data_IF_597064607348
#
_entry.id   IF_597064607348
#
_cell.length_a   1.000
_cell.length_b   1.000
_cell.length_c   1.000
_cell.angle_alpha   90.00
_cell.angle_beta   90.00
_cell.angle_gamma   90.00
#
_symmetry.space_group_name_H-M   'P 1'
#
loop_
_entity.id
_entity.type
_entity.pdbx_description
1 polymer ?
#
# COMPACT_ATOMS: atom_id res chain seq x y z
N UNK A 1 37.94 -31.72 36.07
CA UNK A 1 36.04 -32.17 36.28
C UNK A 1 35.70 -32.29 34.51
N UNK A 2 35.38 -32.91 33.97
CA UNK A 2 35.13 -32.83 32.87
C UNK A 2 33.36 -32.95 32.70
N UNK A 3 32.73 -32.22 32.79
CA UNK A 3 31.26 -32.61 32.25
C UNK A 3 30.62 -33.29 31.29
N UNK A 4 30.34 -34.08 31.14
CA UNK A 4 29.22 -34.78 30.41
C UNK A 4 28.08 -34.21 30.06
N UNK A 5 27.47 -34.11 28.71
CA UNK A 5 25.93 -33.69 28.40
C UNK A 5 25.19 -35.00 27.59
N UNK A 6 23.94 -35.54 28.22
CA UNK A 6 23.52 -36.44 27.97
C UNK A 6 22.80 -36.21 26.20
N UNK A 7 23.00 -37.11 25.38
CA UNK A 7 22.38 -37.04 24.25
C UNK A 7 21.08 -37.16 24.32
N UNK A 8 20.31 -36.50 23.39
CA UNK A 8 18.69 -36.55 23.08
C UNK A 8 18.49 -37.70 22.20
N UNK A 9 17.51 -38.37 22.37
CA UNK A 9 16.48 -39.43 21.42
C UNK A 9 16.40 -39.13 20.32
N UNK A 10 16.82 -39.30 18.89
CA UNK A 10 16.19 -39.42 17.29
C UNK A 10 14.71 -39.77 17.13
N UNK A 11 13.62 -38.76 16.87
CA UNK A 11 12.68 -39.16 16.08
C UNK A 11 12.31 -40.38 15.29
N UNK A 12 11.66 -41.61 15.45
CA UNK A 12 11.06 -42.87 14.80
C UNK A 12 10.57 -42.35 13.26
N UNK A 13 10.73 -42.70 12.83
CA UNK A 13 9.78 -42.87 11.27
C UNK A 13 8.85 -43.89 11.13
N UNK A 14 7.68 -43.19 10.78
CA UNK A 14 6.80 -43.58 10.31
C UNK A 14 6.45 -44.76 8.99
N UNK A 15 6.57 -45.96 9.15
CA UNK A 15 6.64 -47.19 8.09
C UNK A 15 5.39 -46.97 7.60
N UNK A 16 5.11 -46.92 5.87
CA UNK A 16 4.22 -47.04 5.19
C UNK A 16 3.45 -48.19 5.53
N UNK A 17 2.23 -48.19 5.08
CA UNK A 17 1.04 -49.25 4.93
C UNK A 17 0.54 -49.11 3.86
N UNK A 18 1.23 -50.16 2.83
CA UNK A 18 0.06 -50.56 1.30
C UNK A 18 -0.93 -51.27 1.77
N UNK A 19 -1.91 -50.60 1.63
CA UNK A 19 -3.31 -51.11 1.68
C UNK A 19 -4.30 -52.00 -0.41
N UNK A 20 -4.49 -52.75 0.33
CA UNK A 20 -4.75 -54.02 -1.19
C UNK A 20 -6.09 -53.87 -1.85
N UNK A 21 -5.72 -53.45 -3.02
CA UNK A 21 -7.07 -53.14 -3.62
C UNK A 21 -8.02 -54.75 -4.00
N UNK A 22 -9.40 -54.98 -3.50
CA UNK A 22 -10.14 -55.44 -3.75
C UNK A 22 -10.97 -55.90 -5.15
N UNK A 23 -10.53 -56.01 -6.31
CA UNK A 23 -11.34 -56.20 -7.23
C UNK A 23 -12.60 -57.30 -6.81
N UNK A 24 -13.90 -56.51 -7.34
CA UNK A 24 -14.73 -57.08 -7.23
C UNK A 24 -15.52 -57.27 -8.32
N UNK A 25 -15.99 -58.17 -9.55
CA UNK A 25 -16.24 -58.30 -10.42
C UNK A 25 -17.92 -58.67 -10.57
N UNK A 26 -19.09 -58.09 -11.12
CA UNK A 26 -20.22 -58.72 -11.25
C UNK A 26 -20.57 -59.07 -12.41
N UNK A 27 -20.61 -59.56 -13.68
CA UNK A 27 -21.56 -59.98 -14.75
C UNK A 27 -22.67 -60.86 -14.81
N UNK A 28 -23.68 -60.07 -15.47
CA UNK A 28 -24.53 -60.95 -16.10
C UNK A 28 -25.97 -59.94 -16.22
N UNK A 29 -26.05 -60.01 -17.44
CA UNK A 29 -27.70 -60.12 -17.63
C UNK A 29 -28.19 -59.47 -19.15
N UNK A 30 -28.15 -59.82 -20.13
CA UNK A 30 -28.45 -59.49 -21.24
C UNK A 30 -29.92 -59.07 -21.52
N UNK A 31 -30.19 -58.09 -22.27
CA UNK A 31 -31.41 -57.62 -22.35
C UNK A 31 -31.75 -56.38 -23.88
N UNK A 32 -31.83 -57.72 -25.12
CA UNK A 32 -32.00 -56.59 -26.40
C UNK A 32 -33.16 -55.97 -26.18
N UNK A 33 -33.37 -54.49 -26.16
CA UNK A 33 -34.54 -53.49 -26.83
C UNK A 33 -34.20 -52.71 -27.39
N UNK A 34 -34.24 -52.64 -28.72
CA UNK A 34 -33.82 -51.64 -29.64
C UNK A 34 -34.81 -50.21 -29.42
N UNK A 35 -34.13 -49.25 -29.27
CA UNK A 35 -34.87 -48.17 -29.16
C UNK A 35 -33.93 -46.93 -29.99
N UNK A 36 -34.63 -47.28 -32.07
CA UNK A 36 -34.16 -45.97 -32.51
C UNK A 36 -34.11 -44.57 -31.69
N UNK A 37 -33.07 -43.97 -30.77
CA UNK A 37 -33.61 -42.39 -31.12
C UNK A 37 -33.16 -41.63 -31.80
N UNK A 38 -33.04 -41.27 -32.44
CA UNK A 38 -32.81 -39.67 -33.18
C UNK A 38 -32.15 -38.97 -32.47
N UNK A 39 -31.21 -38.67 -32.43
CA UNK A 39 -30.09 -37.73 -31.84
C UNK A 39 -30.31 -36.56 -32.80
N UNK A 40 -31.57 -35.34 -32.20
CA UNK A 40 -31.61 -34.44 -32.79
C UNK A 40 -30.57 -33.69 -31.46
N UNK A 41 -29.11 -33.43 -32.38
CA UNK A 41 -28.13 -32.44 -32.02
C UNK A 41 -28.72 -31.17 -31.45
N UNK A 42 -29.10 -30.68 -30.59
CA UNK A 42 -29.52 -29.70 -30.24
C UNK A 42 -28.31 -29.00 -29.43
N UNK A 43 -27.69 -28.03 -30.87
CA UNK A 43 -26.75 -27.23 -30.28
C UNK A 43 -27.19 -25.92 -29.09
N UNK A 44 -26.90 -26.84 -27.65
CA UNK A 44 -27.19 -26.09 -26.71
C UNK A 44 -25.65 -24.50 -27.10
N UNK A 45 -26.15 -23.71 -27.27
CA UNK A 45 -25.74 -22.53 -27.32
C UNK A 45 -25.28 -21.92 -25.93
N UNK A 46 -24.62 -22.68 -25.48
CA UNK A 46 -23.80 -21.76 -24.32
C UNK A 46 -24.10 -20.47 -24.69
N UNK A 47 -24.88 -19.88 -23.87
CA UNK A 47 -24.59 -18.02 -24.34
C UNK A 47 -23.28 -17.67 -22.82
N UNK A 48 -22.19 -17.78 -23.58
CA UNK A 48 -20.86 -17.23 -22.90
C UNK A 48 -20.99 -16.49 -22.84
N UNK A 49 -20.85 -15.83 -21.40
CA UNK A 49 -20.34 -14.97 -21.41
C UNK A 49 -18.78 -14.55 -22.03
N UNK A 50 -18.88 -13.48 -22.80
CA UNK A 50 -17.23 -13.73 -23.34
C UNK A 50 -16.53 -13.51 -22.15
N UNK A 51 -15.98 -14.62 -22.05
CA UNK A 51 -15.39 -14.56 -20.36
C UNK A 51 -13.95 -13.97 -20.69
N UNK A 52 -13.66 -13.21 -19.44
CA UNK A 52 -12.57 -12.21 -19.71
C UNK A 52 -11.23 -13.35 -20.68
N UNK A 53 -10.35 -12.98 -21.12
CA UNK A 53 -9.10 -13.73 -21.78
C UNK A 53 -7.90 -12.57 -21.06
N UNK A 54 -7.94 -13.26 -19.36
CA UNK A 54 -7.09 -12.78 -18.61
C UNK A 54 -5.44 -13.03 -19.05
N UNK A 55 -5.23 -13.67 -19.44
CA UNK A 55 -4.05 -14.05 -20.21
C UNK A 55 -3.39 -12.99 -21.67
N UNK A 56 -4.68 -12.81 -22.45
CA UNK A 56 -4.28 -11.83 -23.26
C UNK A 56 -4.15 -10.03 -22.68
N UNK A 57 -5.40 -9.90 -21.33
CA UNK A 57 -5.41 -8.78 -20.65
C UNK A 57 -3.48 -8.78 -20.08
N UNK A 58 -3.14 -10.22 -19.21
CA UNK A 58 -1.90 -9.89 -18.55
C UNK A 58 -0.68 -9.48 -19.58
N UNK A 59 -0.78 -10.06 -21.33
CA UNK A 59 0.22 -10.31 -22.32
C UNK A 59 0.36 -8.39 -22.52
N UNK A 60 -1.20 -7.94 -22.40
CA UNK A 60 -0.88 -6.39 -22.92
C UNK A 60 -0.37 -5.08 -21.61
N UNK A 61 -0.67 -5.73 -20.08
CA UNK A 61 -0.78 -4.72 -19.63
C UNK A 61 0.87 -5.16 -18.65
N UNK A 62 0.92 -6.43 -18.34
CA UNK A 62 2.16 -6.85 -17.56
C UNK A 62 3.49 -5.89 -18.08
N UNK A 63 3.80 -5.60 -19.30
CA UNK A 63 4.98 -4.78 -19.53
C UNK A 63 5.05 -3.20 -18.66
N UNK A 64 3.69 -2.68 -18.85
CA UNK A 64 3.67 -1.41 -17.82
C UNK A 64 3.55 -1.80 -16.34
N UNK A 65 3.18 -2.87 -15.93
CA UNK A 65 3.04 -2.78 -14.75
C UNK A 65 4.47 -3.04 -14.02
N UNK A 66 4.87 -2.43 -12.72
CA UNK A 66 6.16 -2.28 -12.05
C UNK A 66 6.49 -2.87 -10.48
N UNK A 67 6.50 -3.94 -9.91
CA UNK A 67 7.45 -4.06 -8.69
C UNK A 67 7.80 -3.27 -8.16
N UNK A 68 7.31 -2.67 -6.69
CA UNK A 68 7.64 -1.49 -6.33
C UNK A 68 8.54 -1.92 -4.63
N UNK A 69 9.44 -1.77 -4.03
CA UNK A 69 9.83 -2.31 -2.81
C UNK A 69 10.41 -1.40 -2.32
N UNK A 70 10.56 -0.85 -0.89
CA UNK A 70 10.65 0.12 -0.16
C UNK A 70 11.32 -0.25 0.74
N UNK A 71 12.48 0.66 1.22
CA UNK A 71 13.42 0.10 3.27
C UNK A 71 12.69 1.31 3.26
N UNK A 72 12.19 0.81 4.39
CA UNK A 72 11.46 1.89 5.91
C UNK A 72 12.45 2.68 6.59
N UNK A 73 11.86 3.95 6.68
CA UNK A 73 12.94 4.38 7.30
C UNK A 73 13.31 4.04 8.60
N UNK A 74 14.77 4.17 8.99
CA UNK A 74 15.19 2.91 10.40
C UNK A 74 15.53 2.11 10.39
N UNK A 75 15.85 1.49 9.37
CA UNK A 75 16.00 -0.19 9.11
C UNK A 75 15.22 -1.16 9.52
N UNK A 76 14.06 -0.64 9.96
CA UNK A 76 13.19 -1.46 10.61
C UNK A 76 12.11 -2.44 9.65
N UNK A 77 12.64 -2.71 8.44
CA UNK A 77 12.07 -3.79 7.59
C UNK A 77 11.97 -2.91 6.22
N UNK A 78 11.35 -3.96 5.36
CA UNK A 78 11.37 -3.80 3.75
C UNK A 78 9.52 -3.51 3.96
N UNK A 79 9.18 -3.24 2.64
CA UNK A 79 7.79 -3.51 2.03
C UNK A 79 7.63 -3.64 0.71
N UNK A 80 6.59 -4.16 -0.22
CA UNK A 80 6.40 -4.48 -1.30
C UNK A 80 5.34 -4.06 -1.40
N UNK A 81 4.92 -3.27 -2.77
CA UNK A 81 3.44 -3.43 -3.55
C UNK A 81 3.77 -2.96 -5.26
N UNK A 82 2.91 -2.98 -5.64
CA UNK A 82 3.17 -2.58 -7.58
C UNK A 82 2.73 -0.96 -7.92
N UNK A 83 3.31 -0.80 -9.20
CA UNK A 83 3.14 0.30 -9.49
C UNK A 83 2.14 0.20 -11.07
N UNK A 84 1.98 1.19 -11.78
CA UNK A 84 1.44 1.59 -12.90
C UNK A 84 2.81 2.52 -13.88
N UNK A 85 2.69 1.88 -14.95
CA UNK A 85 3.61 3.00 -15.47
C UNK A 85 2.85 3.86 -16.68
N UNK A 86 2.63 5.15 -16.50
CA UNK A 86 1.88 5.72 -17.19
C UNK A 86 2.17 7.15 -17.93
N UNK A 87 3.75 6.97 -17.74
CA UNK A 87 4.99 7.84 -18.71
C UNK A 87 6.52 7.12 -19.47
N UNK A 88 6.03 6.99 -20.66
CA UNK A 88 7.44 6.13 -21.13
C UNK A 88 8.83 6.41 -20.87
N UNK A 89 8.75 7.66 -20.02
CA UNK A 89 10.24 8.24 -19.36
C UNK A 89 10.37 7.78 -18.13
N UNK A 90 9.34 6.95 -17.27
CA UNK A 90 9.50 6.64 -16.10
C UNK A 90 8.51 7.05 -15.03
N UNK A 91 7.59 7.78 -15.19
CA UNK A 91 6.15 7.98 -14.29
C UNK A 91 5.64 7.08 -14.01
N UNK A 92 5.60 6.57 -12.71
CA UNK A 92 4.39 5.51 -12.00
C UNK A 92 3.82 6.11 -11.00
N UNK A 93 2.79 5.80 -11.45
CA UNK A 93 1.41 6.00 -9.77
C UNK A 93 2.02 4.23 -8.90
N UNK A 94 1.25 4.59 -7.99
CA UNK A 94 1.10 3.34 -7.06
C UNK A 94 0.50 4.24 -5.42
N UNK A 95 0.14 3.36 -4.21
CA UNK A 95 -0.47 3.77 -3.54
C UNK A 95 0.66 4.40 -2.37
N UNK A 96 0.12 6.10 -1.72
CA UNK A 96 1.01 6.35 -0.57
C UNK A 96 1.28 5.43 0.03
N UNK A 97 0.18 4.45 0.44
CA UNK A 97 0.50 3.85 2.12
C UNK A 97 1.82 2.93 1.05
N UNK A 98 2.25 2.36 0.08
CA UNK A 98 3.55 1.57 -0.42
C UNK A 98 4.46 2.28 0.15
N UNK A 99 4.72 3.76 -0.16
CA UNK A 99 6.19 4.60 0.08
C UNK A 99 6.09 5.41 0.90
N UNK A 100 4.74 4.87 2.40
CA UNK A 100 5.09 6.05 3.74
C UNK A 100 6.13 5.02 4.64
N UNK A 101 6.28 5.90 4.84
CA UNK A 101 7.61 6.03 5.47
C UNK A 101 8.90 5.36 5.11
N UNK A 102 9.16 5.36 4.21
CA UNK A 102 10.22 5.10 3.02
C UNK A 102 11.67 5.74 3.30
N UNK A 103 12.48 4.98 3.47
CA UNK A 103 14.08 6.04 3.38
C UNK A 103 14.19 5.54 1.98
N UNK A 104 13.67 4.69 1.07
CA UNK A 104 14.40 4.33 -0.68
C UNK A 104 13.46 3.83 -0.87
N UNK A 105 12.85 4.48 -2.36
CA UNK A 105 11.89 3.05 -3.06
C UNK A 105 12.89 2.94 -4.12
N UNK A 106 12.45 1.64 -4.47
CA UNK A 106 13.02 1.08 -5.36
C UNK A 106 11.94 0.40 -6.90
N UNK A 107 12.59 0.22 -7.90
CA UNK A 107 11.14 -0.15 -9.10
C UNK A 107 12.18 -1.01 -9.88
N UNK A 108 10.90 -2.25 -10.33
CA UNK A 108 11.57 -3.26 -11.29
C UNK A 108 10.26 -3.50 -11.86
N UNK A 109 10.85 -3.12 -13.79
CA UNK A 109 9.97 -3.28 -14.31
C UNK A 109 9.19 -4.87 -14.96
N UNK A 110 7.63 -5.07 -15.38
CA UNK A 110 7.51 -5.93 -15.63
C UNK A 110 7.79 -7.40 -14.07
N UNK A 111 7.90 -6.86 -13.08
CA UNK A 111 8.44 -7.60 -12.23
C UNK A 111 9.72 -8.66 -12.08
N UNK A 112 10.56 -8.43 -13.29
CA UNK A 112 11.90 -8.96 -13.26
C UNK A 112 12.83 -8.05 -14.05
N UNK A 113 14.01 -8.55 -13.94
CA UNK A 113 15.45 -7.91 -14.51
C UNK A 113 15.64 -7.14 -13.41
N UNK A 114 16.36 -5.75 -14.25
CA UNK A 114 17.33 -4.44 -12.95
C UNK A 114 16.37 -3.88 -12.64
N UNK A 115 16.81 -3.51 -10.75
CA UNK A 115 15.90 -2.79 -10.23
C UNK A 115 16.67 -1.37 -10.33
N UNK A 116 15.46 -0.19 -10.69
CA UNK A 116 16.24 0.99 -10.00
C UNK A 116 15.74 2.28 -9.26
N UNK A 117 16.54 2.93 -8.96
CA UNK A 117 16.02 3.67 -7.84
C UNK A 117 15.04 4.34 -8.46
N UNK A 118 14.04 5.12 -7.49
CA UNK A 118 12.57 5.75 -7.88
C UNK A 118 12.66 7.09 -6.93
N UNK A 119 12.21 8.12 -7.17
CA UNK A 119 12.37 9.68 -6.54
C UNK A 119 10.64 9.61 -6.61
N UNK A 120 10.68 10.22 -5.27
CA UNK A 120 8.79 10.27 -4.55
C UNK A 120 8.67 11.76 -5.15
N UNK A 121 7.97 12.24 -6.67
CA UNK A 121 7.77 13.68 -7.12
C UNK A 121 6.38 14.19 -6.30
N UNK A 122 5.48 13.10 -5.88
CA UNK A 122 4.50 13.95 -4.27
C UNK A 122 3.48 12.92 -4.34
N UNK A 123 2.62 13.11 -3.49
CA UNK A 123 1.81 12.08 -3.16
C UNK A 123 0.52 12.66 -2.23
N UNK A 124 -0.60 12.29 -2.40
CA UNK A 124 -1.43 12.35 -1.76
C UNK A 124 -2.63 11.43 -1.01
N UNK A 125 -2.12 11.36 0.55
CA UNK A 125 -2.68 11.03 1.85
C UNK A 125 -4.21 10.20 1.35
N UNK A 126 -5.10 11.03 1.17
CA UNK A 126 -6.97 10.97 1.46
C UNK A 126 -6.93 10.47 0.41
N UNK A 127 -6.45 10.12 -1.04
CA UNK A 127 -6.67 9.64 -1.60
C UNK A 127 -5.53 8.49 -2.28
N UNK A 128 -4.99 8.17 -1.10
CA UNK A 128 -3.92 7.02 -1.30
C UNK A 128 -3.44 7.19 -2.30
N UNK A 129 -2.67 7.92 -3.35
CA UNK A 129 -2.02 8.24 -4.31
C UNK A 129 -0.78 8.71 -4.35
N UNK A 130 0.23 7.97 -4.85
CA UNK A 130 2.05 8.25 -5.23
C UNK A 130 2.30 8.47 -6.57
N UNK A 131 3.28 9.57 -6.85
CA UNK A 131 3.50 9.49 -8.23
C UNK A 131 5.06 9.34 -7.66
N UNK A 132 5.80 8.58 -8.43
CA UNK A 132 7.35 8.16 -8.32
C UNK A 132 7.79 8.29 -9.71
N UNK A 133 9.50 8.79 -10.19
CA UNK A 133 9.81 8.95 -11.07
C UNK A 133 11.28 7.94 -11.13
N UNK A 134 11.54 7.56 -12.00
CA UNK A 134 12.84 6.46 -12.24
C UNK A 134 13.69 7.05 -13.35
N UNK A 135 14.69 7.56 -12.94
CA UNK A 135 15.23 8.61 -13.93
C UNK A 135 16.36 7.44 -15.30
N UNK A 136 17.08 8.13 -16.19
CA UNK A 136 17.54 7.41 -17.02
C UNK A 136 16.90 5.90 -17.89
N UNK A 137 15.48 6.52 -17.55
CA UNK A 137 14.86 5.27 -18.30
C UNK A 137 13.94 5.75 -19.98
N UNK A 138 13.46 5.30 -20.60
CA UNK A 138 13.25 6.08 -21.92
C UNK A 138 12.37 4.63 -22.93
N UNK A 139 11.34 5.20 -23.48
CA UNK A 139 10.72 3.76 -24.23
C UNK A 139 10.30 2.81 -23.11
N UNK A 140 9.86 3.32 -22.20
CA UNK A 140 8.73 2.35 -21.46
C UNK A 140 7.52 1.74 -21.87
N UNK A 141 6.91 0.88 -21.67
CA UNK A 141 5.46 0.53 -22.00
C UNK A 141 4.41 1.26 -21.34
N UNK A 142 3.42 1.86 -21.68
CA UNK A 142 2.44 2.43 -20.73
C UNK A 142 1.23 1.55 -20.68
N UNK A 143 0.47 2.32 -19.82
CA UNK A 143 -1.27 1.81 -19.62
C UNK A 143 -1.89 2.75 -21.14
N UNK A 144 -3.04 2.08 -20.86
CA UNK A 144 -4.28 2.95 -21.44
C UNK A 144 -5.45 2.99 -20.70
N UNK A 145 -5.83 4.05 -20.56
CA UNK A 145 -6.77 4.25 -18.89
C UNK A 145 -7.98 4.46 -19.68
N UNK A 146 -9.34 3.72 -18.95
CA UNK A 146 -10.93 4.17 -19.09
C UNK A 146 -11.21 4.56 -17.75
N UNK A 147 -11.84 6.13 -18.13
CA UNK A 147 -12.79 6.25 -16.62
C UNK A 147 -14.00 6.08 -16.64
N UNK A 148 -14.49 4.95 -17.49
CA UNK A 148 -15.97 4.30 -17.12
C UNK A 148 -15.61 3.16 -16.16
N UNK A 149 -16.24 3.22 -15.61
CA UNK A 149 -16.76 1.70 -14.64
C UNK A 149 -18.01 1.57 -14.07
N UNK A 150 -18.64 0.57 -14.16
CA UNK A 150 -19.94 0.24 -13.95
C UNK A 150 -19.92 -1.08 -13.10
N UNK A 151 -21.69 -0.74 -12.43
CA UNK A 151 -21.34 -2.12 -11.62
C UNK A 151 -21.74 -3.51 -12.53
N UNK A 152 -21.16 -4.67 -12.18
CA UNK A 152 -21.53 -6.09 -12.83
C UNK A 152 -20.41 -6.38 -14.09
N UNK A 153 -19.56 -5.10 -14.50
CA UNK A 153 -18.44 -5.05 -15.02
C UNK A 153 -17.27 -6.33 -14.39
N UNK A 154 -16.86 -7.16 -15.79
CA UNK A 154 -15.88 -7.90 -15.19
C UNK A 154 -14.85 -7.16 -15.42
N UNK A 155 -13.57 -7.53 -14.57
CA UNK A 155 -12.50 -6.84 -14.18
C UNK A 155 -11.38 -8.05 -13.91
N UNK A 156 -9.68 -7.50 -14.21
CA UNK A 156 -8.79 -7.95 -13.79
C UNK A 156 -7.50 -7.01 -12.97
N UNK A 157 -7.85 -7.81 -11.97
CA UNK A 157 -6.82 -6.93 -10.64
C UNK A 157 -5.30 -7.47 -10.93
N UNK A 158 -3.80 -6.65 -11.55
CA UNK A 158 -2.57 -7.38 -11.30
C UNK A 158 -2.00 -6.75 -10.96
N UNK A 159 -0.97 -7.58 -9.74
CA UNK A 159 -0.15 -7.08 -9.00
C UNK A 159 0.97 -7.81 -8.64
N UNK A 160 2.09 -7.57 -7.67
CA UNK A 160 2.54 -8.38 -7.21
C UNK A 160 2.27 -9.19 -5.86
N UNK A 161 1.61 -10.29 -5.86
CA UNK A 161 1.24 -10.68 -4.65
C UNK A 161 1.94 -11.28 -3.73
N UNK A 162 1.99 -10.91 -2.49
CA UNK A 162 2.16 -11.09 -1.14
C UNK A 162 3.90 -11.04 -1.49
N UNK A 163 4.07 -9.80 -2.19
CA UNK A 163 5.65 -8.98 -2.27
C UNK A 163 6.87 -9.83 -2.65
N UNK A 164 6.55 -10.95 -3.60
CA UNK A 164 7.74 -11.71 -3.98
C UNK A 164 7.87 -11.37 -5.11
N UNK A 165 7.86 -10.06 -5.94
CA UNK A 165 8.32 -10.01 -7.30
C UNK A 165 8.45 -11.14 -8.47
N UNK A 166 9.13 -11.16 -9.41
CA UNK A 166 8.68 -11.90 -10.42
C UNK A 166 7.28 -11.10 -11.14
N UNK A 167 7.03 -12.14 -12.29
CA UNK A 167 5.71 -11.64 -13.66
C UNK A 167 4.88 -11.72 -12.64
N UNK A 168 4.31 -10.11 -12.72
CA UNK A 168 2.86 -10.01 -11.73
C UNK A 168 1.46 -11.02 -11.68
N UNK A 169 1.11 -11.32 -11.20
CA UNK A 169 -0.35 -12.15 -10.81
C UNK A 169 -1.18 -11.48 -11.21
N UNK A 170 -2.42 -12.08 -11.54
CA UNK A 170 -3.97 -11.81 -12.21
C UNK A 170 -4.85 -12.50 -11.28
N UNK A 171 -5.66 -11.57 -10.91
CA UNK A 171 -6.78 -12.23 -10.34
C UNK A 171 -8.18 -11.42 -11.03
N UNK A 172 -9.22 -12.79 -11.59
CA UNK A 172 -10.07 -11.60 -11.83
C UNK A 172 -11.61 -11.74 -10.89
N UNK A 173 -12.11 -10.85 -11.62
CA UNK A 173 -13.64 -10.64 -10.93
C UNK A 173 -14.41 -9.63 -11.57
N UNK A 174 -15.31 -8.95 -10.49
CA UNK A 174 -16.46 -8.02 -11.29
C UNK A 174 -16.62 -6.98 -10.66
N UNK A 175 -16.88 -5.67 -10.44
CA UNK A 175 -17.10 -4.74 -10.21
C UNK A 175 -18.33 -4.87 -8.88
N UNK A 176 -18.63 -4.74 -7.99
CA UNK A 176 -19.53 -4.85 -6.70
C UNK A 176 -20.79 -3.36 -6.79
N UNK A 177 -19.41 -2.08 -6.33
CA UNK A 177 -19.99 -0.79 -6.31
C UNK A 177 -18.86 0.24 -7.12
N UNK A 178 -19.42 1.44 -7.28
CA UNK A 178 -18.81 2.44 -6.94
C UNK A 178 -19.02 3.16 -5.95
N UNK A 179 -17.89 4.33 -6.08
CA UNK A 179 -18.36 5.43 -4.63
C UNK A 179 -17.89 4.73 -3.37
N UNK A 180 -17.83 4.20 -3.03
CA UNK A 180 -17.58 3.28 -1.65
C UNK A 180 -16.55 4.15 -0.54
N UNK A 181 -16.60 4.24 0.59
CA UNK A 181 -16.20 4.97 1.84
C UNK A 181 -15.69 3.88 2.50
N UNK A 182 -13.95 3.36 2.74
CA UNK A 182 -14.01 2.41 4.03
C UNK A 182 -13.18 3.44 4.97
N UNK A 183 -12.82 2.80 6.26
CA UNK A 183 -11.89 3.16 6.93
C UNK A 183 -11.20 2.15 6.73
N UNK A 184 -9.73 2.37 6.65
CA UNK A 184 -8.36 1.56 7.16
C UNK A 184 -7.26 2.08 8.31
N UNK A 185 -6.57 0.95 8.86
CA UNK A 185 -5.69 1.30 9.95
C UNK A 185 -4.46 1.00 9.46
N UNK A 186 -3.75 1.72 9.87
CA UNK A 186 -1.95 1.42 9.91
C UNK A 186 -1.53 1.56 11.24
N UNK A 187 -0.05 1.87 10.84
CA UNK A 187 0.68 2.09 12.09
C UNK A 187 0.58 3.30 12.26
N UNK A 188 0.63 4.41 11.59
CA UNK A 188 0.19 5.78 11.98
C UNK A 188 -1.32 6.29 12.09
N UNK A 189 -2.59 5.55 11.87
CA UNK A 189 -3.55 5.55 12.47
C UNK A 189 -4.97 4.90 11.94
N UNK A 190 -5.91 5.64 11.71
CA UNK A 190 -6.79 5.33 11.07
C UNK A 190 -7.05 6.52 9.94
N UNK A 191 -7.64 5.95 8.92
CA UNK A 191 -7.58 7.05 7.59
C UNK A 191 -8.93 6.59 6.85
N UNK A 192 -9.63 8.00 6.00
CA UNK A 192 -10.91 7.13 5.61
C UNK A 192 -10.55 7.20 4.34
N UNK A 193 -10.69 6.37 3.50
CA UNK A 193 -10.79 6.18 2.24
C UNK A 193 -12.31 6.47 1.39
N UNK A 194 -12.41 7.14 0.33
CA UNK A 194 -13.43 7.49 0.01
C UNK A 194 -13.93 7.03 -1.87
N UNK A 195 -14.88 7.29 -2.60
CA UNK A 195 -14.92 6.88 -3.69
C UNK A 195 -14.52 5.69 -4.77
N UNK A 196 -14.15 4.93 -3.68
CA UNK A 196 -13.60 3.67 -4.52
C UNK A 196 -14.51 2.79 -4.89
N UNK A 197 -13.89 2.53 -5.96
CA UNK A 197 -14.16 0.82 -6.92
C UNK A 197 -14.07 -0.27 -5.66
N UNK A 198 -15.18 -1.10 -5.85
CA UNK A 198 -15.21 -2.48 -4.86
C UNK A 198 -15.29 -3.43 -5.66
N UNK A 199 -14.74 -4.55 -5.53
CA UNK A 199 -14.35 -5.99 -6.17
C UNK A 199 -14.47 -7.01 -5.95
N UNK A 200 -14.84 -7.79 -6.19
CA UNK A 200 -15.21 -9.30 -5.76
C UNK A 200 -13.75 -10.24 -6.18
N UNK A 201 -13.06 -9.55 -6.55
CA UNK A 201 -11.58 -10.04 -7.13
C UNK A 201 -10.55 -10.26 -5.44
N UNK A 202 -9.90 -11.00 -5.28
CA UNK A 202 -9.21 -11.17 -4.16
C UNK A 202 -8.14 -10.97 -4.58
N UNK A 203 -7.52 -9.77 -3.73
CA UNK A 203 -6.77 -8.75 -3.72
C UNK A 203 -5.83 -9.36 -2.52
N UNK A 204 -4.35 -9.50 -2.70
CA UNK A 204 -3.50 -9.61 -1.46
C UNK A 204 -2.84 -8.58 -0.96
N UNK A 205 -1.78 -8.85 -0.49
CA UNK A 205 -0.56 -7.65 0.33
C UNK A 205 0.19 -7.64 -1.04
N UNK A 206 0.92 -6.40 -1.63
CA UNK A 206 1.42 -6.62 -2.72
C UNK A 206 1.11 -5.84 -4.08
N UNK A 207 -0.24 -6.19 -4.10
CA UNK A 207 -1.10 -5.78 -5.39
C UNK A 207 -1.69 -4.43 -5.24
N UNK A 208 -1.38 -3.67 -4.08
CA UNK A 208 -1.97 -2.45 -3.92
C UNK A 208 -0.41 -1.14 -4.85
N UNK A 209 -1.07 -0.57 -5.81
CA UNK A 209 -0.46 0.02 -6.26
C UNK A 209 -0.49 -0.49 -8.03
N UNK A 210 -1.03 -1.36 -8.04
CA UNK A 210 -1.19 -2.43 -9.32
C UNK A 210 -2.66 -1.62 -9.89
N UNK A 211 -2.09 -1.89 -11.30
CA UNK A 211 -3.81 -2.04 -12.20
C UNK A 211 -5.06 -2.55 -11.61
N UNK A 212 -6.09 -1.96 -11.96
CA UNK A 212 -7.46 -2.65 -11.90
C UNK A 212 -7.60 -2.35 -13.39
N UNK A 213 -8.22 -3.27 -14.07
CA UNK A 213 -8.16 -3.43 -15.94
C UNK A 213 -9.59 -4.08 -16.23
N UNK A 214 -10.37 -3.60 -17.32
CA UNK A 214 -11.33 -3.91 -17.96
C UNK A 214 -11.11 -5.08 -18.96
N UNK A 215 -12.00 -5.23 -19.72
CA UNK A 215 -11.90 -6.51 -20.78
C UNK A 215 -11.13 -6.14 -22.16
N UNK A 216 -10.99 -4.89 -22.18
CA UNK A 216 -10.16 -4.43 -23.12
C UNK A 216 -8.73 -4.11 -22.35
N UNK A 217 -8.53 -4.34 -21.69
CA UNK A 217 -6.91 -4.11 -21.07
C UNK A 217 -7.02 -3.02 -21.02
N UNK A 218 -7.96 -2.35 -20.44
CA UNK A 218 -7.20 -0.57 -20.33
C UNK A 218 -7.29 -0.17 -18.61
N UNK A 219 -6.89 0.48 -17.91
CA UNK A 219 -7.10 0.16 -17.01
C UNK A 219 -8.14 1.35 -16.36
N UNK A 220 -9.26 0.93 -15.11
CA UNK A 220 -9.97 1.70 -14.69
C UNK A 220 -10.01 1.81 -13.36
N UNK A 221 -9.08 1.83 -12.43
CA UNK A 221 -8.48 1.70 -11.19
C UNK A 221 -7.10 1.27 -11.29
N UNK A 222 -6.84 1.75 -9.77
CA UNK A 222 -5.05 1.54 -9.04
C UNK A 222 -6.24 0.90 -7.26
N UNK A 223 -5.34 -0.81 -7.56
CA UNK A 223 -6.10 -1.44 -6.18
C UNK A 223 -5.18 -0.99 -5.30
N UNK A 224 -6.21 -1.10 -4.25
CA UNK A 224 -5.26 -0.26 -2.88
C UNK A 224 -5.83 -0.78 -1.36
N UNK A 225 -6.55 -1.53 -1.50
CA UNK A 225 -7.01 -2.21 -0.05
C UNK A 225 -7.93 -4.22 -0.18
N UNK A 226 -7.09 -4.65 0.34
CA UNK A 226 -7.61 -6.28 0.81
C UNK A 226 -7.77 -5.94 2.12
N UNK A 227 -8.89 -7.38 2.33
CA UNK A 227 -9.99 -7.45 3.48
C UNK A 227 -8.95 -8.12 4.25
N UNK A 228 -7.83 -8.65 4.20
CA UNK A 228 -7.16 -9.52 5.46
C UNK A 228 -5.41 -9.67 4.80
N UNK A 229 -4.65 -8.82 6.11
CA UNK A 229 -3.33 -9.17 6.28
C UNK A 229 -2.19 -9.00 5.64
N UNK A 230 -1.52 -7.45 6.26
CA UNK A 230 -0.65 -6.39 6.08
C UNK A 230 -0.64 -5.32 7.33
N UNK A 231 -0.01 -4.52 7.01
CA UNK A 231 0.25 -3.28 7.91
C UNK A 231 -1.15 -2.40 7.42
N UNK A 232 -1.86 -2.49 6.63
CA UNK A 232 -3.20 -1.74 6.12
C UNK A 232 -4.59 -2.69 6.02
N UNK A 233 -5.50 -2.17 7.44
CA UNK A 233 -6.05 -2.86 7.32
C UNK A 233 -7.66 -2.52 7.88
N UNK A 234 -8.54 -3.59 6.81
CA UNK A 234 -10.17 -2.60 6.95
C UNK A 234 -10.89 -2.54 8.68
N UNK A 235 -11.19 -1.54 8.70
CA UNK A 235 -11.66 -2.07 10.59
C UNK A 235 -13.37 -2.17 10.28
N UNK A 236 -13.70 -2.26 8.95
CA UNK A 236 -15.48 -2.77 8.38
C UNK A 236 -15.34 -4.48 7.93
N UNK A 237 -15.93 -4.67 8.77
CA UNK A 237 -16.23 -6.35 8.59
C UNK A 237 -16.31 -7.32 6.92
N UNK A 238 -15.73 -6.64 6.10
CA UNK A 238 -15.89 -7.02 4.78
C UNK A 238 -15.47 -8.21 4.38
N UNK A 239 -16.37 -9.21 3.72
CA UNK A 239 -15.97 -10.60 3.73
C UNK A 239 -14.61 -10.90 3.07
N UNK A 240 -14.41 -12.28 3.47
CA UNK A 240 -12.77 -12.56 2.95
C UNK A 240 -13.26 -12.87 1.28
N UNK A 241 -12.52 -12.06 0.49
CA UNK A 241 -12.54 -11.73 -1.00
C UNK A 241 -12.91 -10.98 -1.50
N UNK A 242 -13.08 -9.59 -0.79
CA UNK A 242 -13.49 -8.45 -1.58
C UNK A 242 -11.98 -7.25 -1.54
N UNK A 243 -12.19 -6.61 -2.48
CA UNK A 243 -10.85 -5.62 -3.17
C UNK A 243 -11.43 -4.53 -3.39
N UNK A 244 -10.53 -3.13 -3.27
CA UNK A 244 -11.02 -1.91 -3.18
C UNK A 244 -9.95 -1.50 -4.13
N UNK A 245 -10.21 -0.48 -5.14
CA UNK A 245 -9.56 0.45 -6.10
C UNK A 245 -9.83 1.80 -6.20
N UNK A 246 -8.74 2.12 -6.12
CA UNK A 246 -8.83 4.43 -6.37
C UNK A 246 -9.20 4.39 -8.12
N UNK A 247 -10.27 5.03 -8.17
CA UNK A 247 -10.82 4.92 -9.87
C UNK A 247 -8.98 5.76 -10.25
N UNK A 248 -9.10 5.01 -11.17
CA UNK A 248 -7.78 6.00 -12.55
C UNK A 248 -7.91 6.98 -12.55
N UNK A 249 -9.24 7.81 -12.80
CA UNK A 249 -9.20 9.38 -13.02
C UNK A 249 -8.66 10.19 -11.98
N UNK A 250 -9.19 9.59 -10.51
CA UNK A 250 -8.70 10.06 -9.18
C UNK A 250 -6.81 10.43 -9.27
N UNK A 251 -6.50 9.09 -9.70
CA UNK A 251 -4.63 8.95 -9.30
C UNK A 251 -4.41 9.70 -10.37
N UNK A 252 -5.10 9.58 -11.63
CA UNK A 252 -4.49 10.76 -13.14
C UNK A 252 -4.74 11.86 -12.64
N UNK A 253 -5.07 12.57 -11.60
CA UNK A 253 -5.72 13.92 -11.47
C UNK A 253 -4.82 14.27 -10.66
N UNK A 254 -4.70 13.75 -9.42
CA UNK A 254 -3.37 13.52 -8.24
C UNK A 254 -2.35 13.70 -8.84
N UNK A 255 -1.88 12.79 -10.06
CA UNK A 255 -0.28 12.63 -10.55
C UNK A 255 -0.16 14.17 -11.50
N UNK A 256 -1.28 14.88 -12.04
CA UNK A 256 -1.19 15.92 -12.99
C UNK A 256 -1.21 17.06 -11.72
N UNK A 257 -1.70 16.77 -10.69
CA UNK A 257 -1.22 18.14 -9.78
C UNK A 257 0.13 18.16 -9.22
N UNK A 258 0.61 17.15 -8.90
CA UNK A 258 1.87 16.67 -8.38
C UNK A 258 3.21 17.31 -9.47
N UNK A 259 2.49 16.74 -10.87
CA UNK A 259 3.39 16.95 -12.01
C UNK A 259 3.50 18.95 -12.10
N UNK A 260 2.57 19.22 -12.17
CA UNK A 260 2.30 21.10 -12.01
C UNK A 260 2.71 21.53 -11.20
N UNK A 261 3.26 21.40 -10.14
CA UNK A 261 3.94 21.49 -9.12
C UNK A 261 3.07 22.39 -7.81
N UNK A 262 1.57 22.20 -8.39
CA UNK A 262 0.26 22.97 -7.43
C UNK A 262 0.37 21.79 -6.37
N UNK A 263 0.60 21.60 -5.04
CA UNK A 263 0.23 21.14 -4.00
C UNK A 263 -0.81 21.77 -3.14
N UNK A 264 -2.30 21.23 -3.24
CA UNK A 264 -3.17 21.74 -2.50
C UNK A 264 -3.81 20.54 -1.90
N UNK A 265 -4.49 21.19 -0.80
CA UNK A 265 -4.78 20.36 0.38
C UNK A 265 -4.01 19.18 0.71
N UNK A 266 -4.33 17.86 0.45
CA UNK A 266 -3.23 16.51 1.11
C UNK A 266 -2.84 16.10 0.02
N UNK A 267 -2.63 16.93 -1.31
CA UNK A 267 -1.81 16.88 -2.04
C UNK A 267 -0.29 17.65 -1.99
N UNK A 268 0.72 16.40 -0.90
CA UNK A 268 2.49 17.21 -1.21
C UNK A 268 2.69 17.05 -2.33
N UNK A 269 3.67 17.95 -3.08
CA UNK A 269 5.14 17.64 -4.36
C UNK A 269 6.53 17.96 -3.42
N UNK A 270 7.17 17.35 -4.00
CA UNK A 270 8.88 17.16 -3.59
C UNK A 270 8.99 16.22 -2.34
N UNK A 271 9.73 16.05 -2.17
CA UNK A 271 10.43 15.87 -0.52
C UNK A 271 9.49 16.43 0.65
N UNK A 272 9.23 15.69 1.43
CA UNK A 272 8.71 16.31 2.71
C UNK A 272 10.28 16.91 3.40
N UNK A 273 9.94 18.15 4.08
CA UNK A 273 10.02 18.78 5.43
C UNK A 273 10.00 17.66 6.55
N UNK A 274 11.35 18.39 6.66
CA UNK A 274 11.30 16.63 8.49
C UNK A 274 12.03 17.88 9.37
N UNK A 275 11.73 17.52 10.59
CA UNK A 275 12.41 17.99 11.57
C UNK A 275 13.20 16.82 12.44
N UNK A 276 12.99 15.68 12.77
CA UNK A 276 14.21 14.52 13.40
C UNK A 276 12.98 14.46 15.06
N UNK A 277 11.77 14.98 14.66
CA UNK A 277 11.39 14.25 16.48
C UNK A 277 10.36 13.08 16.24
N UNK A 278 10.49 12.19 16.97
CA UNK A 278 9.14 11.19 17.03
C UNK A 278 8.60 11.69 18.12
N UNK A 279 7.17 11.77 17.94
CA UNK A 279 6.06 12.80 18.91
C UNK A 279 5.62 11.35 19.49
N UNK A 280 5.23 11.75 21.20
CA UNK A 280 4.69 10.72 22.05
C UNK A 280 2.86 11.38 22.13
N UNK A 281 2.25 10.33 21.60
CA UNK A 281 0.61 10.16 21.81
C UNK A 281 0.22 10.33 22.78
N UNK A 282 -0.48 10.83 24.05
CA UNK A 282 -0.47 11.16 24.71
C UNK A 282 -1.97 10.92 25.20
N UNK A 283 -1.94 9.13 24.73
CA UNK A 283 -3.02 8.43 25.09
C UNK A 283 -3.53 8.37 26.28
N UNK A 284 -4.90 9.08 26.53
CA UNK A 284 -6.09 8.92 27.82
C UNK A 284 -5.63 7.82 28.17
N UNK A 285 -4.49 7.68 29.51
CA UNK A 285 -4.31 7.10 30.43
C UNK A 285 -5.32 7.01 31.50
N UNK A 286 -6.61 7.10 31.37
CA UNK A 286 -7.40 6.89 32.73
C UNK A 286 -6.98 5.59 32.99
N UNK A 287 -6.14 6.47 34.53
CA UNK A 287 -5.29 5.21 35.25
C UNK A 287 -4.70 5.99 36.35
N UNK A 288 -5.10 6.39 37.41
CA UNK A 288 -3.89 6.99 38.61
C UNK A 288 -2.86 7.17 38.77
N UNK A 289 -2.36 8.87 38.45
CA UNK A 289 -2.12 9.65 39.34
C UNK A 289 -2.43 10.80 39.72
N UNK A 290 -2.92 11.33 40.34
CA UNK A 290 -3.40 12.49 41.45
C UNK A 290 -2.85 13.08 41.47
N UNK A 291 -1.92 13.88 40.34
CA UNK A 291 -0.95 14.98 41.00
C UNK A 291 -0.16 15.81 40.16
N UNK A 292 -0.50 16.77 39.53
CA UNK A 292 0.03 17.52 38.53
C UNK A 292 -0.82 18.29 37.47
N UNK A 293 -1.42 19.02 37.59
CA UNK A 293 -2.14 20.24 37.11
C UNK A 293 -1.39 21.01 36.58
N UNK A 294 -1.14 20.74 35.03
CA UNK A 294 -0.48 21.20 34.10
C UNK A 294 -0.71 20.56 32.56
N UNK A 295 -1.85 20.32 32.17
CA UNK A 295 -2.31 20.28 30.66
C UNK A 295 -0.93 21.05 29.81
N UNK A 296 0.17 20.92 29.48
CA UNK A 296 1.03 21.51 28.53
C UNK A 296 0.49 21.10 27.50
N UNK A 297 0.10 22.17 26.64
CA UNK A 297 -0.13 22.32 25.53
C UNK A 297 0.85 22.16 24.54
N UNK A 298 0.96 21.38 23.78
CA UNK A 298 1.76 21.23 22.36
C UNK A 298 2.03 19.79 22.32
N UNK A 299 2.89 19.77 21.33
CA UNK A 299 3.57 18.17 20.41
C UNK A 299 4.74 18.24 21.29
N UNK A 300 4.23 16.64 22.47
CA UNK A 300 5.47 16.51 23.07
C UNK A 300 6.34 15.90 22.61
N UNK A 301 7.84 15.58 22.65
CA UNK A 301 8.75 15.10 22.31
C UNK A 301 9.06 13.77 22.72
N UNK A 302 8.87 12.10 21.63
CA UNK A 302 8.89 11.10 22.56
C UNK A 302 10.53 11.05 22.32
N UNK A 303 11.28 11.16 21.33
CA UNK A 303 12.50 11.02 20.72
C UNK A 303 12.81 12.11 19.33
N UNK A 304 14.53 12.33 19.62
CA UNK A 304 14.79 13.07 18.20
C UNK A 304 15.80 11.85 17.69
N UNK A 305 16.01 12.00 16.81
CA UNK A 305 17.16 11.61 15.41
C UNK A 305 18.13 12.33 15.69
N UNK A 306 19.28 11.41 15.88
CA UNK A 306 20.63 11.60 15.92
C UNK A 306 21.24 12.46 14.59
N UNK A 307 21.49 13.27 14.61
CA UNK A 307 22.04 14.12 13.69
C UNK A 307 21.12 14.77 12.52
N UNK A 308 19.91 14.91 13.10
CA UNK A 308 18.23 15.88 12.38
C UNK A 308 18.51 17.16 13.20
N UNK A 309 17.59 17.98 12.41
CA UNK A 309 17.40 19.28 12.57
C UNK A 309 17.16 19.78 13.98
N UNK A 310 15.99 18.71 14.86
CA UNK A 310 15.78 18.64 16.24
C UNK A 310 17.19 18.46 17.04
N UNK A 311 17.91 17.22 16.72
CA UNK A 311 19.04 17.50 17.56
C UNK A 311 20.06 18.51 17.97
N UNK A 312 20.54 18.76 16.09
CA UNK A 312 21.11 20.23 16.25
C UNK A 312 20.74 21.41 16.56
N UNK A 313 19.43 21.24 16.83
CA UNK A 313 18.59 22.26 17.75
C UNK A 313 18.81 22.45 18.97
N UNK A 314 18.84 20.99 19.84
CA UNK A 314 19.19 21.02 20.84
C UNK A 314 17.67 20.05 21.82
N UNK A 315 16.79 20.12 20.91
CA UNK A 315 15.82 19.36 21.31
C UNK A 315 15.99 17.90 22.10
N UNK A 316 15.24 17.39 23.17
CA UNK A 316 15.69 16.52 23.75
C UNK A 316 14.83 15.46 23.91
N UNK A 317 14.25 14.46 24.10
CA UNK A 317 13.25 13.70 24.96
C UNK A 317 12.48 14.02 25.99
N UNK A 318 11.30 14.35 25.86
CA UNK A 318 10.45 14.91 27.35
C UNK A 318 10.41 16.45 26.81
N UNK A 319 10.65 17.18 25.70
CA UNK A 319 10.61 18.83 25.28
C UNK A 319 9.03 18.20 24.95
N UNK A 320 8.59 19.66 24.58
CA UNK A 320 7.61 19.81 24.41
C UNK A 320 7.30 21.01 23.16
N UNK A 321 7.29 20.60 22.09
CA UNK A 321 7.26 21.89 20.93
C UNK A 321 5.93 22.53 21.22
N UNK A 322 5.77 23.82 21.36
CA UNK A 322 4.44 24.91 21.31
C UNK A 322 4.53 26.08 20.03
N UNK A 323 5.78 26.09 19.22
CA UNK A 323 5.62 26.53 17.83
C UNK A 323 6.30 26.33 16.94
N UNK A 324 5.94 26.51 15.58
CA UNK A 324 6.63 26.56 14.20
C UNK A 324 6.59 27.05 13.37
N UNK A 325 7.42 27.92 12.94
CA UNK A 325 7.35 28.67 11.42
C UNK A 325 6.25 30.12 12.49
N UNK A 326 6.28 30.48 13.43
CA UNK A 326 5.15 31.73 13.79
C UNK A 326 4.04 31.12 14.20
N UNK A 327 3.76 30.16 13.80
CA UNK A 327 2.23 28.56 14.36
C UNK A 327 2.24 28.45 15.50
N UNK A 328 1.33 28.29 16.40
CA UNK A 328 1.17 28.05 17.62
C UNK A 328 0.91 26.38 17.35
N UNK A 329 1.48 25.28 18.25
CA UNK A 329 1.35 24.24 18.75
C UNK A 329 0.68 23.84 19.69
N UNK A 330 -0.96 23.10 19.35
CA UNK A 330 -0.78 22.38 20.74
C UNK A 330 -1.22 20.96 20.38
N UNK A 331 -1.29 19.80 19.33
CA UNK A 331 -1.55 18.82 19.20
C UNK A 331 -0.61 18.62 17.85
N UNK A 332 -0.31 17.16 17.73
CA UNK A 332 0.62 16.38 17.09
C UNK A 332 0.04 16.88 15.86
N UNK A 333 -1.32 17.17 15.50
CA UNK A 333 -1.90 17.13 13.96
C UNK A 333 -1.83 18.58 13.69
N UNK A 334 -1.53 19.61 14.80
CA UNK A 334 -1.22 21.27 14.60
C UNK A 334 0.37 21.24 13.51
N UNK A 335 1.33 20.10 14.76
CA UNK A 335 3.03 20.21 14.33
C UNK A 335 3.03 19.56 12.72
N UNK A 336 2.23 18.68 12.40
CA UNK A 336 2.14 18.21 10.80
C UNK A 336 1.69 18.91 10.42
N UNK A 337 0.89 19.81 10.51
CA UNK A 337 -0.11 20.73 9.46
C UNK A 337 0.99 22.09 9.65
N UNK A 338 1.74 22.32 10.11
CA UNK A 338 2.51 23.52 10.29
C UNK A 338 3.38 22.99 9.41
N UNK A 339 4.46 21.60 9.67
CA UNK A 339 5.33 21.90 8.79
C UNK A 339 4.94 20.87 7.22
N UNK A 340 3.58 20.83 6.98
CA UNK A 340 3.23 20.31 5.88
C UNK A 340 3.16 21.66 4.56
N UNK A 341 3.33 22.67 4.55
CA UNK A 341 3.83 23.84 3.34
C UNK A 341 5.22 23.99 3.28
N UNK A 342 6.01 23.18 4.17
CA UNK A 342 7.70 23.28 4.34
C UNK A 342 8.73 22.57 3.06
N UNK A 343 9.11 22.46 3.09
CA UNK A 343 10.49 22.07 1.93
C UNK A 343 11.62 21.53 2.74
N UNK A 344 12.70 20.75 2.06
CA UNK A 344 13.70 20.50 2.91
C UNK A 344 14.71 21.62 2.26
N UNK A 345 15.31 22.18 2.95
CA UNK A 345 16.38 23.57 3.05
C UNK A 345 15.27 24.80 3.50
N UNK A 346 14.05 24.43 3.93
CA UNK A 346 13.69 26.09 4.30
C UNK A 346 14.33 26.30 6.09
N UNK A 347 14.24 27.57 6.67
CA UNK A 347 14.67 28.00 7.79
C UNK A 347 13.25 28.30 8.35
N UNK A 348 12.78 28.13 9.06
CA UNK A 348 11.90 27.91 10.22
C UNK A 348 12.58 28.10 11.59
N UNK A 349 11.75 29.02 12.62
CA UNK A 349 12.16 29.06 13.96
C UNK A 349 10.83 28.16 14.35
N UNK A 350 11.41 27.09 15.49
CA UNK A 350 11.05 26.20 16.55
C UNK A 350 11.09 26.84 17.73
N UNK A 351 9.80 26.59 18.72
CA UNK A 351 9.91 26.59 19.81
C UNK A 351 9.25 25.64 20.99
N UNK A 352 10.03 25.20 21.81
CA UNK A 352 9.54 24.53 22.69
C UNK A 352 10.09 25.24 24.29
N UNK A 353 9.22 23.95 24.97
CA UNK A 353 9.69 24.37 26.55
C UNK A 353 10.13 23.13 27.26
N UNK A 354 11.38 23.29 27.54
CA UNK A 354 12.19 21.77 28.57
C UNK A 354 11.12 21.29 29.44
N UNK A 355 11.68 19.84 30.11
CA UNK A 355 11.64 19.23 31.53
C UNK A 355 11.09 20.26 32.48
N UNK A 356 11.94 21.33 33.00
CA UNK A 356 12.22 22.66 33.51
C UNK A 356 11.35 23.43 33.76
N UNK A 357 10.69 23.38 32.46
CA UNK A 357 9.95 24.65 31.96
C UNK A 357 10.52 25.54 31.27
N UNK A 358 11.61 25.80 31.04
CA UNK A 358 12.32 26.83 30.05
C UNK A 358 11.87 26.90 28.63
N UNK A 359 11.66 28.00 28.42
CA UNK A 359 11.08 28.50 27.07
C UNK A 359 12.65 28.56 26.11
N UNK A 360 12.40 28.06 25.29
CA UNK A 360 13.34 27.87 24.19
C UNK A 360 13.02 28.40 22.23
N UNK A 361 14.24 28.78 21.73
CA UNK A 361 13.86 28.50 20.63
C UNK A 361 15.25 29.08 19.45
N UNK A 362 15.36 28.08 18.25
CA UNK A 362 16.01 27.87 17.55
C UNK A 362 15.84 27.92 16.09
N UNK A 363 16.15 28.73 15.30
CA UNK A 363 16.33 28.49 13.63
C UNK A 363 17.26 27.31 13.04
N UNK A 364 16.07 26.56 12.77
CA UNK A 364 16.25 24.97 12.25
C UNK A 364 16.50 25.18 10.41
N UNK A 365 17.14 24.85 9.68
CA UNK A 365 17.52 24.32 8.56
C UNK A 365 16.46 22.70 8.28
N UNK A 366 15.48 22.80 7.85
CA UNK A 366 14.98 21.57 7.48
C UNK A 366 15.48 20.69 6.73
N UNK A 367 15.17 19.24 7.33
CA UNK A 367 15.97 18.30 6.57
C UNK A 367 14.88 17.41 5.58
N UNK A 368 15.94 16.32 4.32
CA UNK A 368 14.12 15.82 3.52
C UNK A 368 13.97 14.84 4.30
N UNK A 369 13.02 14.46 4.66
CA UNK A 369 12.57 12.85 5.52
C UNK A 369 11.27 11.97 4.68
N UNK A 370 10.86 10.57 4.80
CA UNK A 370 10.21 9.77 4.15
C UNK A 370 9.02 10.60 4.42
N UNK A 371 8.55 10.11 3.19
CA UNK A 371 6.83 10.52 2.56
C UNK A 371 5.70 10.10 3.48
N UNK A 372 5.07 10.55 4.04
CA UNK A 372 4.17 10.80 4.92
C UNK A 372 2.94 9.40 4.56
#
# INVERSE_FOLDING_TARGET
MKRTWPRRPRPATPRSLRGLAVLTAFVLGSGLVGFVATEAAGAQTSGGQAGLNVDAIESKVDPAVAVVNTTLANGQGEAAGTGIVIGSSGEILTNNHVIENSSSVKVQFGGSGRSYSADVLGYNVSEDVALLKVDGVSGLDTVTTDDSVSVGEPVVAIGNAGGRGGTPDATSGSVRSVGDTIQVADAGGSQTLRNLIRVDASLEPGDSGGPLVDADGEVVGMNTAASSGGGFRLRTGSGSGEGYAVPIKTAMSVADQIKSGEGSGDTHVGERAFLGVSIRSVGSQSGLRRGSSGSRSGAVVGGVQSGSPADDAGLQQGDTITSLAGKSISSIDDLTSALAPHHPRDKVEVGWTDDSGDHHTAQVTLASGPPA
#
